data_IF_801649568962
#
_entry.id   IF_801649568962
#
_cell.length_a   1.000
_cell.length_b   1.000
_cell.length_c   1.000
_cell.angle_alpha   90.00
_cell.angle_beta   90.00
_cell.angle_gamma   90.00
#
_symmetry.space_group_name_H-M   'P 1'
#
loop_
_entity.id
_entity.type
_entity.pdbx_description
1 polymer ?
#
# COMPACT_ATOMS: atom_id res chain seq x y z
N UNK A 1 -40.42 1.81 -11.75
CA UNK A 1 -39.82 1.28 -13.18
C UNK A 1 -38.94 1.99 -13.86
N UNK A 2 -37.74 1.80 -13.09
CA UNK A 2 -36.09 2.51 -13.71
C UNK A 2 -35.25 1.40 -14.59
N UNK A 3 -35.12 2.57 -15.61
CA UNK A 3 -34.30 2.20 -17.17
C UNK A 3 -33.04 2.10 -16.78
N UNK A 4 -32.45 0.69 -17.11
CA UNK A 4 -30.99 0.16 -17.14
C UNK A 4 -30.64 0.82 -18.19
N UNK A 5 -29.48 1.71 -18.50
CA UNK A 5 -28.56 1.87 -19.23
C UNK A 5 -27.76 1.03 -19.78
N UNK A 6 -27.53 -0.03 -20.16
CA UNK A 6 -26.46 -1.04 -21.01
C UNK A 6 -26.12 0.28 -21.70
N UNK A 7 -24.45 0.09 -21.37
CA UNK A 7 -23.87 0.47 -22.61
C UNK A 7 -22.89 -0.54 -23.05
N UNK A 8 -23.35 -0.90 -24.15
CA UNK A 8 -22.80 -2.32 -25.25
C UNK A 8 -21.50 -1.30 -25.60
N UNK A 9 -19.89 -1.93 -25.63
CA UNK A 9 -18.60 -1.47 -26.32
C UNK A 9 -18.67 -1.71 -27.58
N UNK A 10 -19.16 -1.13 -28.79
CA UNK A 10 -18.87 -1.29 -30.19
C UNK A 10 -17.84 -0.47 -30.56
N UNK A 11 -16.63 -1.26 -31.36
CA UNK A 11 -15.43 -0.60 -32.22
C UNK A 11 -15.65 0.48 -32.89
N UNK A 12 -15.23 1.39 -32.04
CA UNK A 12 -14.96 2.62 -32.96
C UNK A 12 -14.06 2.93 -33.76
N UNK A 13 -14.55 3.04 -35.35
CA UNK A 13 -14.69 3.38 -36.14
C UNK A 13 -13.77 5.41 -36.10
N UNK A 14 -12.64 5.84 -36.75
CA UNK A 14 -13.33 7.59 -36.38
C UNK A 14 -13.83 7.78 -37.21
N UNK A 15 -14.78 8.83 -36.49
CA UNK A 15 -15.89 9.91 -37.22
C UNK A 15 -14.97 11.29 -36.54
N UNK A 16 -14.74 12.05 -37.95
CA UNK A 16 -14.24 13.02 -37.40
C UNK A 16 -15.57 14.38 -37.97
N UNK A 17 -15.68 14.92 -36.83
CA UNK A 17 -16.57 16.05 -36.90
C UNK A 17 -15.60 16.83 -36.73
N UNK A 18 -15.72 17.99 -37.62
CA UNK A 18 -14.82 19.35 -37.34
C UNK A 18 -15.59 19.96 -36.32
N UNK A 19 -15.11 20.70 -35.47
CA UNK A 19 -15.30 21.46 -34.19
C UNK A 19 -14.80 22.68 -34.84
N UNK A 20 -15.57 24.00 -35.04
CA UNK A 20 -14.75 25.16 -35.52
C UNK A 20 -13.64 25.88 -34.24
N UNK A 21 -13.05 26.08 -34.59
CA UNK A 21 -12.07 26.86 -32.99
C UNK A 21 -12.83 27.84 -32.62
N UNK A 22 -13.27 27.91 -31.17
CA UNK A 22 -13.12 29.28 -30.33
C UNK A 22 -11.59 29.17 -29.81
N UNK A 23 -10.68 30.07 -30.19
CA UNK A 23 -9.39 30.23 -29.68
C UNK A 23 -9.54 30.83 -28.30
N UNK A 24 -8.85 30.06 -27.29
CA UNK A 24 -8.02 30.97 -26.23
C UNK A 24 -6.73 29.89 -26.09
N UNK A 25 -5.58 30.35 -26.60
CA UNK A 25 -4.49 30.29 -26.68
C UNK A 25 -3.89 30.70 -24.78
N UNK A 26 -4.11 29.67 -23.94
CA UNK A 26 -3.09 29.92 -22.57
C UNK A 26 -2.54 28.58 -22.57
N UNK A 27 -1.25 29.26 -23.16
CA UNK A 27 -0.29 28.05 -22.81
C UNK A 27 0.21 27.99 -21.48
N UNK A 28 -0.07 28.07 -20.61
CA UNK A 28 0.34 27.74 -19.27
C UNK A 28 0.23 26.03 -19.16
N UNK A 29 1.80 25.33 -19.21
CA UNK A 29 2.21 24.23 -18.37
C UNK A 29 1.08 23.84 -17.39
N UNK A 30 0.44 22.56 -17.50
CA UNK A 30 -0.08 21.71 -16.45
C UNK A 30 0.57 21.72 -14.97
N UNK A 31 -0.01 22.32 -14.01
CA UNK A 31 1.01 21.76 -12.64
C UNK A 31 1.88 20.79 -12.33
N UNK A 32 2.60 20.65 -12.24
CA UNK A 32 2.67 19.26 -11.18
C UNK A 32 1.82 18.14 -10.63
N UNK A 33 1.61 17.14 -10.65
CA UNK A 33 0.58 16.47 -9.88
C UNK A 33 1.35 16.62 -8.14
N UNK A 34 2.57 16.69 -7.95
CA UNK A 34 3.11 16.54 -6.74
C UNK A 34 2.47 18.25 -5.72
N UNK A 35 2.80 19.06 -7.12
CA UNK A 35 2.81 20.59 -6.46
C UNK A 35 1.18 21.02 -6.09
N UNK A 36 -0.04 19.95 -6.51
CA UNK A 36 -1.23 20.49 -6.18
C UNK A 36 -2.15 19.68 -5.08
N UNK A 37 -0.81 18.58 -4.32
CA UNK A 37 -1.14 18.26 -2.85
C UNK A 37 -0.15 18.58 -1.54
N UNK A 38 -0.60 18.43 -0.63
CA UNK A 38 -0.40 19.04 0.85
C UNK A 38 0.76 17.57 1.03
N UNK A 39 0.60 16.20 0.86
CA UNK A 39 0.78 15.35 1.34
C UNK A 39 1.01 14.18 -0.18
N UNK A 40 1.19 13.02 0.20
CA UNK A 40 1.18 12.15 -1.09
C UNK A 40 1.21 10.55 -0.51
N UNK A 41 0.54 9.93 -1.34
CA UNK A 41 0.79 8.10 -1.62
C UNK A 41 0.11 8.05 0.24
N UNK A 42 0.82 6.81 0.35
CA UNK A 42 0.10 6.33 2.15
C UNK A 42 0.67 6.99 3.20
N UNK A 43 1.89 8.06 2.92
CA UNK A 43 1.98 9.49 4.20
C UNK A 43 1.20 10.44 4.30
N UNK A 44 -0.23 10.41 3.46
CA UNK A 44 -1.03 11.16 3.82
C UNK A 44 -1.97 10.27 4.93
N UNK A 45 -2.11 9.56 5.23
CA UNK A 45 -3.03 8.72 6.17
C UNK A 45 -2.89 9.48 7.72
N UNK A 46 -4.27 9.84 8.22
CA UNK A 46 -4.56 10.28 9.43
C UNK A 46 -3.43 9.66 10.63
N UNK A 47 -2.71 10.37 11.73
CA UNK A 47 -2.36 9.52 12.03
C UNK A 47 -2.89 8.30 13.38
N UNK A 48 -2.63 7.37 13.78
CA UNK A 48 -3.61 6.22 14.35
C UNK A 48 -4.01 6.65 15.70
N UNK A 49 -2.97 7.60 16.48
CA UNK A 49 -3.86 8.09 18.01
C UNK A 49 -5.05 9.24 17.31
N UNK A 50 -4.92 10.03 15.88
CA UNK A 50 -5.64 10.83 15.95
C UNK A 50 -6.96 10.11 15.17
N UNK A 51 -6.88 9.16 14.63
CA UNK A 51 -7.88 8.52 14.20
C UNK A 51 -8.58 7.56 15.36
N UNK A 52 -7.82 6.88 15.99
CA UNK A 52 -8.50 6.48 17.28
C UNK A 52 -9.29 7.10 17.91
N UNK A 53 -8.86 8.43 18.48
CA UNK A 53 -9.35 9.81 19.05
C UNK A 53 -11.09 10.16 18.83
N UNK A 54 -10.79 10.06 17.57
CA UNK A 54 -12.27 10.34 16.43
C UNK A 54 -13.25 9.51 16.60
N UNK A 55 -12.93 7.56 16.47
CA UNK A 55 -13.68 6.56 16.69
C UNK A 55 -13.78 6.34 17.82
N UNK A 56 -13.35 6.91 19.36
CA UNK A 56 -14.08 6.78 20.58
C UNK A 56 -15.71 7.23 20.15
N UNK A 57 -15.86 8.28 19.74
CA UNK A 57 -17.11 8.76 19.87
C UNK A 57 -18.29 8.13 18.53
N UNK A 58 -17.92 7.03 17.82
CA UNK A 58 -18.54 6.39 17.21
C UNK A 58 -19.38 5.11 17.55
N UNK A 59 -20.71 5.05 17.33
CA UNK A 59 -21.50 4.15 17.87
C UNK A 59 -21.40 2.56 17.33
N UNK A 60 -21.00 1.79 18.09
CA UNK A 60 -20.66 0.66 18.07
C UNK A 60 -21.84 -0.38 17.78
N UNK A 61 -22.04 -0.89 16.76
CA UNK A 61 -22.80 -1.54 16.36
C UNK A 61 -22.72 -3.24 16.63
N UNK A 62 -23.48 -3.58 17.06
CA UNK A 62 -23.28 -5.16 16.93
C UNK A 62 -22.79 -5.83 15.97
N UNK A 63 -21.17 -6.41 16.29
CA UNK A 63 -20.75 -7.15 15.49
C UNK A 63 -21.03 -8.69 14.71
N UNK A 64 -21.27 -8.97 13.60
CA UNK A 64 -22.04 -9.90 12.83
C UNK A 64 -20.97 -11.56 13.15
N UNK A 65 -21.30 -12.62 13.47
CA UNK A 65 -20.40 -13.75 13.65
C UNK A 65 -19.65 -13.96 12.24
N UNK A 66 -20.54 -13.75 11.25
CA UNK A 66 -19.91 -13.95 9.45
C UNK A 66 -18.46 -13.23 9.51
N UNK A 67 -18.49 -11.99 10.17
CA UNK A 67 -17.39 -10.81 10.03
C UNK A 67 -15.91 -11.13 10.66
N UNK A 68 -15.26 -11.98 10.19
CA UNK A 68 -13.90 -12.49 10.39
C UNK A 68 -13.00 -11.91 11.14
N UNK A 69 -12.94 -10.63 10.19
CA UNK A 69 -11.82 -9.32 9.94
C UNK A 69 -12.63 -8.07 9.99
N UNK A 70 -12.35 -7.31 10.88
CA UNK A 70 -12.82 -5.86 10.78
C UNK A 70 -11.56 -4.85 11.54
N UNK A 71 -12.05 -3.90 12.49
CA UNK A 71 -11.20 -3.01 12.78
C UNK A 71 -10.41 -3.26 14.33
N UNK A 72 -10.78 -4.19 14.61
CA UNK A 72 -10.25 -4.55 16.48
C UNK A 72 -8.67 -4.75 15.97
N UNK A 73 -8.40 -5.71 15.12
CA UNK A 73 -6.98 -6.30 14.84
C UNK A 73 -5.85 -5.61 14.07
N UNK A 74 -6.52 -4.24 13.43
CA UNK A 74 -5.72 -3.30 12.46
C UNK A 74 -5.40 -3.92 11.73
N UNK A 75 -5.87 -4.99 10.78
CA UNK A 75 -5.90 -5.96 9.50
C UNK A 75 -5.83 -4.81 8.30
N UNK A 76 -5.21 -5.38 7.07
CA UNK A 76 -5.18 -4.88 5.68
C UNK A 76 -6.82 -4.46 5.07
N UNK A 77 -7.74 -5.73 5.31
CA UNK A 77 -8.84 -5.42 4.89
C UNK A 77 -10.15 -5.74 5.66
N UNK A 78 -11.22 -5.92 5.59
CA UNK A 78 -12.28 -6.30 6.13
C UNK A 78 -12.88 -7.84 5.72
N UNK A 79 -12.75 -8.82 6.17
CA UNK A 79 -13.00 -10.33 5.96
C UNK A 79 -14.15 -10.22 6.49
N UNK A 80 -15.55 -10.63 5.72
CA UNK A 80 -16.62 -11.55 5.73
C UNK A 80 -17.43 -12.54 5.12
N UNK A 81 -17.56 -13.21 6.27
CA UNK A 81 -17.45 -15.16 5.52
C UNK A 81 -18.67 -15.47 5.11
N UNK A 82 -18.89 -16.03 3.97
CA UNK A 82 -20.14 -15.81 2.77
C UNK A 82 -20.95 -16.91 3.23
N UNK A 83 -19.92 -18.22 2.88
CA UNK A 83 -20.43 -19.63 3.44
C UNK A 83 -18.89 -20.30 3.95
N UNK A 84 -19.21 -22.01 4.09
CA UNK A 84 -17.87 -22.28 4.44
C UNK A 84 -16.83 -22.40 3.36
N UNK A 85 -17.09 -22.34 2.62
CA UNK A 85 -15.62 -22.22 1.19
C UNK A 85 -15.04 -20.70 0.46
N UNK A 86 -16.13 -19.62 1.28
CA UNK A 86 -15.76 -18.28 0.81
C UNK A 86 -15.87 -17.32 1.32
N UNK A 87 -14.94 -16.35 1.87
CA UNK A 87 -14.98 -15.61 2.41
C UNK A 87 -14.95 -14.09 1.69
N UNK A 88 -15.45 -12.86 1.82
CA UNK A 88 -15.35 -11.79 0.90
C UNK A 88 -14.35 -10.87 1.44
N UNK A 89 -13.52 -10.02 0.84
CA UNK A 89 -12.21 -9.30 1.13
C UNK A 89 -12.73 -8.23 0.75
N UNK A 90 -12.64 -6.93 1.16
CA UNK A 90 -13.49 -5.93 0.88
C UNK A 90 -12.63 -4.62 1.64
N UNK A 91 -11.50 -3.98 1.01
CA UNK A 91 -10.50 -2.71 0.85
C UNK A 91 -10.95 -1.68 0.39
N UNK A 92 -10.66 -0.74 0.72
CA UNK A 92 -10.07 0.78 -0.07
C UNK A 92 -9.09 2.01 0.33
N UNK A 93 -8.38 1.95 -0.65
CA UNK A 93 -7.23 2.54 -0.84
C UNK A 93 -7.33 3.83 -1.72
N UNK A 94 -6.72 4.78 -0.79
CA UNK A 94 -6.86 5.98 -1.95
C UNK A 94 -5.99 7.51 -1.46
N UNK A 95 -4.98 8.39 -2.55
CA UNK A 95 -4.41 8.72 -1.49
C UNK A 95 -4.00 10.12 -2.95
N UNK A 96 -3.23 11.04 -2.33
CA UNK A 96 -2.33 12.31 -3.07
C UNK A 96 -1.93 11.76 -3.89
N UNK A 97 -1.28 12.30 -5.26
CA UNK A 97 -0.26 12.25 -6.29
C UNK A 97 1.38 12.17 -5.37
N UNK A 98 2.13 11.04 -5.72
CA UNK A 98 3.80 11.01 -4.75
C UNK A 98 4.74 11.01 -6.76
N UNK A 99 4.05 10.70 -7.13
CA UNK A 99 4.90 10.99 -8.65
C UNK A 99 3.82 12.25 -9.58
N UNK A 100 5.01 13.22 -10.52
CA UNK A 100 4.29 13.94 -11.67
C UNK A 100 3.49 13.24 -12.90
N UNK A 101 4.40 12.31 -13.45
CA UNK A 101 3.04 11.72 -14.29
C UNK A 101 2.10 10.71 -14.14
N UNK A 102 0.73 11.12 -14.38
CA UNK A 102 -0.54 10.79 -14.72
C UNK A 102 -0.97 9.16 -14.57
N UNK A 103 -0.02 9.01 -15.71
CA UNK A 103 -0.12 7.12 -16.25
C UNK A 103 0.54 6.44 -14.62
N UNK A 104 1.65 6.82 -14.32
CA UNK A 104 2.33 6.16 -13.67
C UNK A 104 1.55 6.42 -11.76
N UNK A 105 0.69 7.34 -12.00
CA UNK A 105 -0.09 7.94 -10.39
C UNK A 105 -0.96 6.89 -10.41
N UNK A 106 -1.71 6.89 -11.34
CA UNK A 106 -2.64 5.76 -11.57
C UNK A 106 -2.36 4.24 -11.28
N UNK A 107 -0.96 3.93 -11.78
CA UNK A 107 -0.50 2.39 -11.97
C UNK A 107 -0.29 2.29 -10.43
N UNK A 108 0.48 3.30 -9.61
CA UNK A 108 0.71 3.22 -8.00
C UNK A 108 -0.50 3.04 -6.97
N UNK A 109 -1.54 4.32 -7.23
CA UNK A 109 -2.82 3.82 -6.41
C UNK A 109 -3.57 2.91 -6.55
N UNK A 110 -3.46 1.91 -7.96
CA UNK A 110 -4.38 0.70 -7.96
C UNK A 110 -3.49 -0.20 -7.21
N UNK A 111 -2.05 -0.45 -7.59
CA UNK A 111 -1.20 -1.62 -7.01
C UNK A 111 -1.82 -1.75 -5.43
N UNK A 112 -1.46 -0.57 -5.40
CA UNK A 112 -1.33 0.24 -3.90
C UNK A 112 -2.66 -0.68 -3.07
N UNK A 113 -3.93 -0.19 -3.57
CA UNK A 113 -5.09 -0.89 -3.22
C UNK A 113 -5.77 -2.17 -3.05
N UNK A 114 -4.78 -3.15 -4.23
CA UNK A 114 -4.94 -4.28 -4.45
C UNK A 114 -4.24 -5.37 -3.86
N UNK A 115 -3.03 -4.68 -3.29
CA UNK A 115 -2.26 -5.04 -2.22
C UNK A 115 -2.96 -5.81 -1.24
N UNK A 116 -3.59 -5.02 -0.61
CA UNK A 116 -4.52 -5.53 0.94
C UNK A 116 -5.41 -6.81 0.51
N UNK A 117 -5.91 -7.16 -0.24
CA UNK A 117 -6.62 -8.20 -0.82
C UNK A 117 -5.16 -8.95 -0.98
N UNK A 118 -4.49 -9.51 -1.56
CA UNK A 118 -2.95 -9.97 -1.37
C UNK A 118 -2.63 -10.44 0.14
N UNK A 119 -2.53 -9.27 1.10
CA UNK A 119 -2.11 -9.01 1.92
C UNK A 119 -2.87 -9.75 3.14
N UNK A 120 -3.90 -10.27 2.68
CA UNK A 120 -5.53 -11.00 3.15
C UNK A 120 -5.39 -12.37 2.89
N UNK A 121 -4.43 -12.70 2.25
CA UNK A 121 -4.19 -14.17 1.38
C UNK A 121 -5.38 -14.37 -0.01
N UNK A 122 -6.21 -13.50 -0.45
CA UNK A 122 -7.49 -13.18 -1.11
C UNK A 122 -6.45 -13.27 -3.03
N UNK A 123 -7.56 -13.40 -3.52
CA UNK A 123 -7.50 -13.41 -5.21
C UNK A 123 -8.78 -11.86 -5.55
N UNK A 124 -8.30 -11.08 -6.22
CA UNK A 124 -8.88 -9.97 -5.98
C UNK A 124 -10.20 -10.18 -7.49
N UNK A 125 -10.75 -9.91 -7.27
CA UNK A 125 -11.86 -10.41 -8.14
C UNK A 125 -12.66 -9.01 -9.14
N UNK A 126 -12.74 -8.12 -8.56
CA UNK A 126 -12.77 -6.72 -8.94
C UNK A 126 -12.80 -5.27 -8.48
N UNK A 127 -12.80 -4.01 -9.04
CA UNK A 127 -12.81 -2.82 -8.76
C UNK A 127 -13.59 -1.90 -8.69
N UNK A 128 -13.38 -0.88 -8.11
CA UNK A 128 -14.40 0.53 -8.07
C UNK A 128 -13.86 1.55 -8.15
N UNK A 129 -13.57 2.55 -9.10
CA UNK A 129 -12.79 3.64 -9.19
C UNK A 129 -13.26 5.01 -7.97
N UNK A 130 -12.39 5.38 -7.55
CA UNK A 130 -12.39 6.46 -6.52
C UNK A 130 -11.98 7.40 -7.21
N UNK A 131 -12.19 8.97 -7.41
CA UNK A 131 -11.87 9.34 -8.34
C UNK A 131 -12.05 11.03 -7.68
N UNK A 132 -11.64 11.73 -7.37
CA UNK A 132 -11.62 13.36 -6.58
C UNK A 132 -10.17 13.94 -7.99
N UNK A 133 -10.74 15.21 -8.57
CA UNK A 133 -9.88 15.96 -9.14
C UNK A 133 -10.14 17.08 -9.58
N UNK A 134 -9.08 18.21 -9.18
CA UNK A 134 -9.45 19.29 -9.74
C UNK A 134 -9.73 19.62 -11.10
N UNK A 135 -10.45 19.53 -11.78
CA UNK A 135 -11.38 19.95 -12.94
C UNK A 135 -11.28 21.30 -13.59
N UNK A 136 -11.06 22.11 -12.94
CA UNK A 136 -10.55 23.65 -13.38
C UNK A 136 -8.75 24.03 -13.57
N UNK A 137 -8.19 22.58 -13.27
CA UNK A 137 -6.79 22.85 -12.73
C UNK A 137 -6.12 21.76 -13.98
N UNK A 138 -6.62 20.66 -13.93
CA UNK A 138 -6.62 19.47 -14.59
C UNK A 138 -6.91 19.15 -15.65
N UNK A 139 -6.48 18.71 -16.71
CA UNK A 139 -7.38 18.46 -17.88
C UNK A 139 -7.86 17.42 -17.65
N UNK A 140 -9.01 16.93 -18.78
CA UNK A 140 -9.42 16.08 -18.64
C UNK A 140 -8.54 14.69 -19.31
N UNK A 141 -7.16 15.30 -20.41
CA UNK A 141 -6.41 14.35 -20.95
C UNK A 141 -5.57 13.69 -19.67
N UNK A 142 -5.39 14.63 -18.54
CA UNK A 142 -4.19 14.45 -17.60
C UNK A 142 -4.91 13.27 -16.56
N UNK A 143 -6.50 13.26 -16.71
CA UNK A 143 -7.06 12.71 -15.36
C UNK A 143 -7.75 11.48 -16.07
N UNK A 144 -7.90 11.46 -18.03
CA UNK A 144 -7.78 10.26 -18.33
C UNK A 144 -6.52 9.28 -18.58
N UNK A 145 -5.23 9.87 -17.84
CA UNK A 145 -4.20 9.39 -18.19
C UNK A 145 -4.11 8.36 -16.71
N UNK A 146 -4.71 9.64 -15.65
CA UNK A 146 -4.64 8.72 -14.49
C UNK A 146 -5.13 7.31 -14.19
N UNK A 147 -6.67 7.47 -14.44
CA UNK A 147 -7.85 6.45 -15.06
C UNK A 147 -6.93 5.18 -15.85
N UNK A 148 -6.67 5.26 -16.87
CA UNK A 148 -5.90 4.28 -17.50
C UNK A 148 -4.21 3.60 -17.15
N UNK A 149 -3.80 4.41 -16.29
CA UNK A 149 -3.07 3.45 -15.60
C UNK A 149 -3.65 3.18 -14.32
N UNK A 150 -4.23 3.17 -13.78
CA UNK A 150 -5.52 2.58 -12.87
C UNK A 150 -5.91 1.21 -13.40
N UNK A 151 -6.25 0.95 -14.60
CA UNK A 151 -7.06 0.34 -15.59
C UNK A 151 -6.08 -0.69 -15.94
N UNK A 152 -4.72 -0.05 -16.27
CA UNK A 152 -3.65 -1.16 -16.74
C UNK A 152 -3.04 -1.73 -15.22
N UNK A 153 -3.02 -2.21 -14.53
CA UNK A 153 -2.76 -2.56 -13.23
C UNK A 153 -4.12 -3.67 -12.94
N UNK A 154 -5.39 -2.81 -12.64
CA UNK A 154 -6.07 -3.61 -12.50
C UNK A 154 -6.56 -4.95 -13.70
N UNK A 155 -6.34 -4.71 -15.22
CA UNK A 155 -5.64 -5.83 -16.25
C UNK A 155 -4.44 -6.71 -16.15
N UNK A 156 -3.68 -6.39 -15.59
CA UNK A 156 -2.63 -6.97 -14.86
C UNK A 156 -3.16 -8.01 -13.90
N UNK A 157 -3.59 -7.34 -12.80
CA UNK A 157 -4.41 -8.22 -11.91
C UNK A 157 -5.61 -9.05 -12.37
N UNK A 158 -5.80 -9.10 -13.41
CA UNK A 158 -6.90 -10.17 -14.14
C UNK A 158 -8.39 -9.48 -13.45
N UNK A 159 -8.55 -8.38 -12.91
CA UNK A 159 -10.16 -7.98 -12.87
C UNK A 159 -10.02 -6.60 -13.28
N UNK A 160 -11.73 -6.44 -13.54
CA UNK A 160 -12.34 -5.35 -14.30
C UNK A 160 -12.31 -4.15 -13.30
N UNK A 161 -12.26 -3.03 -13.34
CA UNK A 161 -12.85 -1.68 -12.82
C UNK A 161 -14.21 -1.83 -13.04
N UNK A 162 -15.34 -2.38 -12.31
CA UNK A 162 -16.39 -2.44 -12.55
C UNK A 162 -17.80 -1.13 -12.48
N UNK A 163 -16.93 -0.14 -11.96
CA UNK A 163 -17.66 1.19 -11.96
C UNK A 163 -16.94 2.07 -10.79
N UNK A 164 -17.38 3.16 -10.02
CA UNK A 164 -16.37 3.97 -8.97
C UNK A 164 -17.38 5.33 -8.91
N UNK A 165 -16.88 6.44 -8.20
CA UNK A 165 -17.20 7.57 -7.92
C UNK A 165 -16.92 8.66 -8.51
N UNK A 166 -17.04 9.64 -8.51
CA UNK A 166 -16.20 10.65 -8.82
C UNK A 166 -16.59 12.12 -8.08
N UNK A 167 -15.74 12.58 -7.91
CA UNK A 167 -16.18 14.19 -7.64
C UNK A 167 -15.33 15.73 -7.65
N UNK A 168 -15.31 16.94 -7.62
CA UNK A 168 -14.93 17.93 -8.13
C UNK A 168 -13.85 18.10 -6.68
N UNK A 169 -12.65 17.73 -6.71
CA UNK A 169 -11.88 18.59 -5.45
C UNK A 169 -10.91 19.22 -5.75
N UNK A 170 -10.22 19.87 -3.86
CA UNK A 170 -9.20 21.08 -4.41
C UNK A 170 -7.87 20.09 -5.15
N UNK A 171 -7.62 18.77 -4.36
CA UNK A 171 -6.26 18.06 -5.09
C UNK A 171 -6.80 17.07 -5.29
N UNK A 172 -5.84 16.49 -6.29
CA UNK A 172 -6.03 15.08 -6.82
C UNK A 172 -6.56 13.85 -6.25
N UNK A 173 -7.09 13.54 -6.16
CA UNK A 173 -7.34 11.86 -5.32
C UNK A 173 -7.67 10.80 -5.97
N UNK A 174 -6.67 9.56 -6.24
CA UNK A 174 -6.59 8.80 -6.83
C UNK A 174 -6.87 6.92 -6.38
N UNK A 175 -7.63 6.13 -6.47
CA UNK A 175 -7.92 5.24 -5.71
C UNK A 175 -8.81 3.72 -5.94
N UNK A 176 -8.64 2.99 -5.40
CA UNK A 176 -9.58 1.73 -5.48
C UNK A 176 -10.71 1.44 -4.39
N UNK A 177 -11.65 0.66 -4.29
CA UNK A 177 -12.23 -0.34 -3.59
C UNK A 177 -12.30 -1.13 -4.12
N UNK A 178 -11.83 -2.31 -3.23
CA UNK A 178 -11.27 -3.49 -4.13
C UNK A 178 -11.82 -4.45 -3.46
N UNK A 179 -12.38 -5.73 -4.59
CA UNK A 179 -13.31 -6.93 -4.13
C UNK A 179 -12.54 -7.91 -4.34
N UNK A 180 -12.23 -9.43 -3.53
CA UNK A 180 -11.46 -10.43 -3.25
C UNK A 180 -11.95 -11.27 -2.72
N UNK A 181 -11.70 -12.79 -3.15
CA UNK A 181 -11.99 -14.02 -2.37
C UNK A 181 -11.35 -14.33 -1.61
N UNK A 182 -11.61 -15.01 -0.77
CA UNK A 182 -10.17 -16.03 0.19
C UNK A 182 -10.93 -17.55 0.58
N UNK A 183 -10.56 -18.45 1.17
CA UNK A 183 -10.90 -19.70 1.96
C UNK A 183 -10.86 -19.06 3.40
N UNK A 184 -11.84 -19.19 4.00
CA UNK A 184 -11.96 -18.53 5.73
C UNK A 184 -11.22 -19.47 6.40
N UNK A 185 -10.47 -20.19 6.13
CA UNK A 185 -9.20 -21.20 6.66
C UNK A 185 -8.00 -20.87 6.37
N UNK A 186 -7.65 -19.76 5.27
CA UNK A 186 -6.50 -19.25 4.56
C UNK A 186 -6.22 -17.66 5.06
N UNK A 187 -7.77 -16.90 5.79
CA UNK A 187 -7.64 -15.63 5.78
C UNK A 187 -6.12 -15.62 7.19
N UNK A 188 -4.97 -15.05 6.34
CA UNK A 188 -4.07 -14.65 7.14
C UNK A 188 -3.94 -12.96 8.01
N UNK A 189 -3.98 -13.24 9.55
CA UNK A 189 -4.52 -12.19 10.32
C UNK A 189 -2.96 -11.42 10.81
N UNK A 190 -2.50 -10.34 11.59
CA UNK A 190 -1.70 -9.65 12.08
C UNK A 190 -1.41 -10.95 13.70
N UNK A 191 -2.79 -11.13 14.06
CA UNK A 191 -2.79 -12.06 15.69
C UNK A 191 -2.36 -12.91 15.40
N UNK A 192 -2.21 -13.80 13.45
CA UNK A 192 -1.67 -15.08 13.49
C UNK A 192 -0.38 -15.46 14.07
N UNK A 193 0.87 -14.47 14.36
CA UNK A 193 2.07 -14.83 14.16
C UNK A 193 2.29 -15.23 15.83
N UNK A 194 3.64 -16.62 15.91
CA UNK A 194 4.00 -17.09 16.85
C UNK A 194 5.53 -17.18 17.54
N UNK A 195 5.67 -17.12 18.52
CA UNK A 195 7.12 -17.34 19.09
C UNK A 195 8.01 -18.47 18.36
N UNK A 196 9.37 -17.70 18.22
CA UNK A 196 9.64 -18.16 16.74
C UNK A 196 9.85 -18.07 15.14
N UNK A 197 8.82 -17.14 14.98
CA UNK A 197 8.35 -17.27 13.73
C UNK A 197 9.32 -16.25 13.22
N UNK A 198 10.34 -16.67 11.68
CA UNK A 198 10.60 -15.67 10.97
C UNK A 198 9.96 -14.66 10.47
N UNK A 199 10.84 -13.49 10.23
CA UNK A 199 10.10 -12.21 9.61
C UNK A 199 10.93 -12.46 8.08
N UNK A 200 9.81 -12.14 6.48
CA UNK A 200 10.74 -12.08 5.92
C UNK A 200 9.59 -10.81 4.63
N UNK A 201 10.57 -10.34 4.22
CA UNK A 201 9.94 -9.15 3.64
C UNK A 201 10.43 -8.86 2.70
N UNK A 202 8.87 -8.58 1.60
CA UNK A 202 8.74 -9.17 0.15
C UNK A 202 9.84 -7.74 -0.74
N UNK A 203 9.68 -6.67 -0.54
CA UNK A 203 10.20 -5.65 -0.80
C UNK A 203 10.76 -4.49 -0.38
N UNK A 204 12.19 -3.62 -1.18
CA UNK A 204 12.93 -3.00 -0.37
C UNK A 204 11.90 -1.70 0.25
N UNK A 205 13.03 -1.21 1.52
CA UNK A 205 12.21 0.06 1.73
C UNK A 205 13.28 1.45 1.02
N UNK A 206 12.33 2.43 1.10
CA UNK A 206 12.63 3.97 0.96
C UNK A 206 12.48 4.46 -0.19
N UNK A 207 11.00 4.40 -0.50
CA UNK A 207 9.81 5.18 -1.14
C UNK A 207 9.74 6.11 -0.91
N UNK A 208 9.40 6.34 0.17
CA UNK A 208 9.22 7.78 0.88
C UNK A 208 10.26 8.54 0.36
N UNK A 209 11.28 8.34 0.95
CA UNK A 209 12.60 8.76 0.58
C UNK A 209 12.85 9.50 -1.09
N UNK A 210 12.19 8.95 -1.53
CA UNK A 210 12.48 8.42 -3.15
C UNK A 210 11.46 9.87 -3.77
N UNK A 211 9.86 9.30 -2.92
CA UNK A 211 8.69 10.44 -3.49
C UNK A 211 9.40 11.53 -2.79
N UNK A 212 10.25 11.83 -1.55
CA UNK A 212 10.61 13.02 -1.14
C UNK A 212 11.70 13.80 -2.15
N UNK A 213 12.63 12.85 -2.65
CA UNK A 213 13.45 13.57 -3.49
C UNK A 213 12.78 13.75 -5.10
N UNK A 214 12.17 13.31 -5.66
CA UNK A 214 11.33 13.79 -6.70
C UNK A 214 10.55 15.25 -6.87
N UNK A 215 9.68 14.88 -5.45
CA UNK A 215 9.42 16.27 -4.66
C UNK A 215 9.90 17.91 -4.89
N UNK A 216 11.16 17.29 -4.49
CA UNK A 216 12.53 18.30 -4.03
C UNK A 216 13.64 18.65 -5.71
N UNK A 217 12.60 17.83 -6.70
CA UNK A 217 13.32 17.89 -8.37
C UNK A 217 14.72 17.20 -8.06
N UNK A 218 15.30 15.79 -7.09
CA UNK A 218 16.61 15.93 -6.70
C UNK A 218 16.27 14.56 -6.83
N UNK A 219 15.75 13.45 -7.17
CA UNK A 219 15.65 12.89 -7.63
C UNK A 219 15.80 12.34 -9.20
N UNK A 220 16.85 11.27 -9.66
CA UNK A 220 17.70 11.11 -10.83
C UNK A 220 16.76 10.16 -11.53
N UNK A 221 16.55 9.87 -12.58
CA UNK A 221 15.70 9.11 -13.89
C UNK A 221 16.05 7.94 -13.46
N UNK A 222 17.15 7.18 -12.84
CA UNK A 222 17.45 5.68 -12.11
C UNK A 222 16.53 5.76 -10.82
N UNK A 223 17.10 6.40 -10.12
CA UNK A 223 16.33 6.66 -9.03
C UNK A 223 14.09 6.11 -9.18
N UNK A 224 14.13 7.48 -10.53
CA UNK A 224 12.61 7.22 -10.80
C UNK A 224 12.34 5.97 -11.06
N UNK A 225 13.14 5.65 -12.15
CA UNK A 225 12.37 4.16 -12.98
C UNK A 225 12.46 3.13 -11.48
N UNK A 226 13.51 2.85 -10.99
CA UNK A 226 13.54 1.87 -9.62
C UNK A 226 12.49 2.60 -8.94
N UNK A 227 11.98 3.18 -8.39
CA UNK A 227 10.87 4.23 -7.47
C UNK A 227 9.38 3.18 -8.26
N UNK A 228 9.18 3.58 -9.49
CA UNK A 228 8.13 2.99 -10.13
C UNK A 228 7.94 1.45 -10.05
N UNK A 229 9.55 0.82 -10.84
CA UNK A 229 9.05 -0.59 -10.56
C UNK A 229 8.77 -1.32 -9.54
N UNK A 230 9.28 -0.74 -8.36
CA UNK A 230 9.38 -1.36 -7.32
C UNK A 230 7.35 -0.78 -6.57
N UNK A 231 6.98 0.54 -6.93
CA UNK A 231 5.71 0.95 -6.58
C UNK A 231 4.31 0.23 -6.97
N UNK A 232 4.80 0.01 -8.69
CA UNK A 232 3.88 -0.48 -9.55
C UNK A 232 3.77 -2.61 -9.62
N UNK A 233 4.52 -3.12 -9.14
CA UNK A 233 4.79 -4.35 -8.80
C UNK A 233 4.01 -4.95 -7.88
N UNK A 234 2.82 -5.86 -8.01
CA UNK A 234 1.43 -6.38 -7.73
C UNK A 234 1.90 -7.72 -6.13
N UNK A 235 1.48 -7.28 -5.40
CA UNK A 235 1.93 -8.08 -4.28
C UNK A 235 1.30 -9.70 -4.63
N UNK A 236 1.75 -10.24 -5.70
CA UNK A 236 0.64 -11.73 -5.84
C UNK A 236 1.58 -12.59 -5.23
N UNK A 237 2.33 -12.76 -4.72
CA UNK A 237 2.60 -13.80 -3.77
C UNK A 237 1.62 -14.06 -2.33
N UNK A 238 0.83 -12.85 -2.57
CA UNK A 238 -0.12 -13.12 -1.28
C UNK A 238 -0.83 -14.42 -1.22
N UNK A 239 -1.79 -14.55 -1.81
CA UNK A 239 -2.36 -15.84 -2.10
C UNK A 239 -2.06 -17.46 -1.68
N UNK A 240 -0.62 -17.51 -2.56
CA UNK A 240 0.38 -18.88 -2.53
C UNK A 240 0.96 -18.87 -1.20
N UNK A 241 1.51 -17.91 -0.75
CA UNK A 241 1.81 -17.54 0.43
C UNK A 241 0.93 -18.04 1.61
N UNK A 242 -0.63 -17.89 1.45
CA UNK A 242 -1.15 -17.92 2.44
C UNK A 242 -1.88 -19.24 2.29
N UNK A 243 -1.55 -20.18 1.18
CA UNK A 243 -1.35 -21.83 1.44
C UNK A 243 -0.78 -22.64 1.96
N UNK A 244 0.58 -21.93 2.09
CA UNK A 244 2.01 -22.88 3.36
C UNK A 244 1.33 -22.58 4.64
N UNK A 245 1.51 -23.51 5.15
CA UNK A 245 1.11 -23.86 6.28
C UNK A 245 1.43 -23.09 7.47
N UNK A 246 3.00 -23.14 7.27
CA UNK A 246 3.80 -22.27 7.89
C UNK A 246 4.31 -21.17 8.29
N UNK A 247 3.27 -20.35 7.06
CA UNK A 247 2.97 -19.13 7.10
C UNK A 247 1.96 -18.84 8.12
N UNK A 248 2.02 -17.45 9.15
CA UNK A 248 0.84 -17.51 10.34
C UNK A 248 0.58 -16.31 10.08
N UNK A 249 1.19 -15.36 9.95
CA UNK A 249 0.52 -13.96 9.77
C UNK A 249 1.13 -13.30 8.25
N UNK A 250 0.65 -12.58 7.66
CA UNK A 250 0.71 -11.80 6.51
C UNK A 250 0.20 -9.85 6.51
N UNK A 251 0.90 -9.14 6.27
CA UNK A 251 0.68 -7.97 5.92
C UNK A 251 1.41 -6.79 4.87
N UNK A 252 0.80 -6.29 4.24
CA UNK A 252 1.82 -5.66 3.31
C UNK A 252 2.61 -4.15 3.94
N UNK A 253 3.44 -3.49 3.78
CA UNK A 253 4.24 -2.37 4.11
C UNK A 253 3.70 -1.28 3.63
N UNK A 254 3.00 -0.09 4.28
CA UNK A 254 2.58 0.92 3.47
C UNK A 254 3.01 2.06 4.44
N UNK A 255 1.87 2.73 4.44
CA UNK A 255 2.29 4.20 5.43
C UNK A 255 2.79 4.73 6.73
N UNK A 256 2.65 3.48 7.71
CA UNK A 256 3.11 3.57 8.70
C UNK A 256 4.91 2.67 8.61
N UNK A 257 5.33 2.85 7.72
CA UNK A 257 6.90 2.24 7.53
C UNK A 257 6.74 0.61 8.00
N UNK A 258 7.54 0.37 8.01
CA UNK A 258 8.46 -1.08 8.46
C UNK A 258 7.49 -1.18 10.01
N UNK A 259 8.22 -0.32 10.83
CA UNK A 259 8.31 -0.78 12.17
C UNK A 259 7.11 -0.39 12.93
N UNK A 260 5.98 0.62 11.77
CA UNK A 260 4.57 0.87 12.09
C UNK A 260 3.74 -0.96 12.29
N UNK A 261 3.93 -1.40 10.84
CA UNK A 261 3.12 -2.43 10.59
C UNK A 261 4.08 -4.18 11.01
N UNK A 262 4.95 -3.40 11.46
CA UNK A 262 6.13 -5.10 12.49
C UNK A 262 4.94 -4.84 13.94
N UNK A 263 4.80 -3.55 14.23
CA UNK A 263 3.75 -3.34 15.92
C UNK A 263 2.34 -3.71 15.60
N UNK A 264 1.97 -3.72 14.76
CA UNK A 264 0.69 -4.03 14.15
C UNK A 264 0.55 -5.57 14.76
N UNK A 265 1.65 -6.16 14.05
CA UNK A 265 1.67 -8.21 14.11
C UNK A 265 2.29 -8.10 15.61
N UNK A 266 2.85 -7.39 16.34
CA UNK A 266 3.50 -7.58 17.25
C UNK A 266 2.56 -7.14 18.43
N UNK A 267 1.47 -6.35 18.16
CA UNK A 267 0.28 -5.92 19.24
C UNK A 267 -1.14 -7.24 19.12
N UNK A 268 -0.98 -7.22 17.94
CA UNK A 268 -1.99 -8.18 17.20
C UNK A 268 -1.69 -10.03 18.16
N UNK A 269 -0.94 -10.17 17.94
CA UNK A 269 -0.04 -11.60 18.15
C UNK A 269 0.61 -11.35 20.44
N UNK A 270 0.22 -10.27 20.87
CA UNK A 270 0.96 -9.93 21.81
C UNK A 270 2.40 -10.18 22.19
N UNK A 271 3.12 -10.32 21.19
CA UNK A 271 4.48 -11.01 20.83
C UNK A 271 5.75 -9.42 20.85
N UNK A 272 6.84 -9.83 20.84
CA UNK A 272 8.04 -8.72 20.69
C UNK A 272 8.73 -9.11 19.38
N UNK A 273 9.04 -8.23 18.23
CA UNK A 273 9.48 -8.32 16.94
C UNK A 273 11.04 -7.81 17.52
N UNK A 274 12.19 -9.01 17.00
CA UNK A 274 13.67 -8.34 16.55
C UNK A 274 13.79 -8.45 14.67
N UNK A 275 14.15 -6.91 14.67
CA UNK A 275 14.74 -6.96 13.30
C UNK A 275 16.04 -6.67 13.59
N UNK A 276 17.00 -7.62 12.63
CA UNK A 276 18.18 -7.24 11.77
C UNK A 276 18.22 -6.28 11.21
N UNK A 277 18.89 -5.11 11.62
CA UNK A 277 18.88 -3.57 10.67
C UNK A 277 19.77 -4.23 9.34
N UNK A 278 20.82 -4.55 9.55
CA UNK A 278 21.69 -4.62 8.22
C UNK A 278 20.97 -6.28 7.05
N UNK A 279 19.74 -6.46 7.49
CA UNK A 279 19.21 -7.53 7.03
C UNK A 279 18.44 -6.62 6.02
N UNK A 280 17.98 -5.42 6.25
CA UNK A 280 16.51 -4.49 5.89
C UNK A 280 17.08 -4.42 4.21
N UNK A 281 16.11 -5.02 3.00
CA UNK A 281 16.32 -4.45 2.58
C UNK A 281 16.18 -2.84 1.89
N UNK A 282 16.82 -2.38 1.29
CA UNK A 282 16.68 -0.63 0.82
C UNK A 282 17.18 -0.49 -0.78
N UNK A 283 15.91 0.36 -1.66
CA UNK A 283 15.89 1.25 -2.85
C UNK A 283 17.06 1.44 -2.82
N UNK A 284 18.22 1.21 -4.27
CA UNK A 284 19.29 2.20 -4.31
C UNK A 284 19.15 3.45 -4.44
N UNK A 285 20.45 4.22 -3.53
CA UNK A 285 20.60 5.69 -3.28
C UNK A 285 19.92 6.07 -2.09
N UNK A 286 19.07 5.60 -1.66
CA UNK A 286 18.12 5.59 -0.52
C UNK A 286 18.96 6.17 0.85
N UNK A 287 20.30 5.86 1.39
CA UNK A 287 21.12 6.18 2.36
C UNK A 287 21.60 7.61 1.84
N UNK A 288 21.90 7.81 0.74
CA UNK A 288 22.37 9.05 0.28
C UNK A 288 21.11 10.18 -0.20
N UNK A 289 20.52 10.17 -0.82
CA UNK A 289 19.45 10.89 -0.75
C UNK A 289 18.73 11.45 0.84
N UNK A 290 18.73 10.44 1.77
CA UNK A 290 18.32 10.19 3.64
C UNK A 290 19.74 11.03 3.82
N UNK A 291 20.96 11.15 3.43
CA UNK A 291 21.65 12.40 4.12
C UNK A 291 21.83 13.59 3.35
N UNK A 292 21.41 13.69 1.92
CA UNK A 292 20.69 14.93 1.93
C UNK A 292 20.07 15.63 2.64
N UNK A 293 19.04 15.11 3.21
CA UNK A 293 17.71 15.69 4.16
C UNK A 293 16.29 15.59 3.21
N UNK A 294 16.36 14.82 2.50
CA UNK A 294 15.09 13.56 1.53
C UNK A 294 14.58 13.33 2.47
N UNK A 295 13.75 13.44 3.35
CA UNK A 295 12.33 12.79 4.20
C UNK A 295 10.99 13.32 4.06
N UNK A 296 10.04 12.51 4.14
CA UNK A 296 8.88 12.88 4.53
C UNK A 296 8.51 13.13 5.66
N UNK A 297 7.29 14.57 6.19
CA UNK A 297 6.75 14.64 7.22
C UNK A 297 6.05 13.53 8.24
N UNK A 298 5.44 12.64 7.00
CA UNK A 298 5.13 11.12 7.64
C UNK A 298 6.07 10.83 8.54
N UNK A 299 7.18 10.17 8.19
CA UNK A 299 8.36 9.77 8.47
C UNK A 299 8.32 10.27 10.29
N UNK A 300 8.61 11.36 10.17
CA UNK A 300 8.36 12.02 11.99
C UNK A 300 6.97 11.87 12.53
N UNK A 301 6.35 11.74 12.31
CA UNK A 301 4.59 12.26 12.71
C UNK A 301 4.83 10.31 13.05
N UNK A 302 4.82 9.05 12.50
CA UNK A 302 5.00 7.76 12.29
C UNK A 302 5.57 7.89 13.50
N UNK A 303 7.10 8.15 13.67
CA UNK A 303 7.83 7.58 15.03
C UNK A 303 7.75 8.48 16.11
N UNK A 304 7.00 9.92 15.92
CA UNK A 304 6.39 10.72 17.15
C UNK A 304 5.27 9.42 17.61
N UNK A 305 4.34 8.65 17.19
CA UNK A 305 3.27 7.85 17.22
C UNK A 305 3.37 6.70 17.65
N UNK A 306 4.43 6.16 17.33
CA UNK A 306 4.45 4.56 18.00
C UNK A 306 6.44 4.81 18.85
N UNK A 307 6.94 5.16 18.41
CA UNK A 307 8.40 5.05 18.45
C UNK A 307 8.47 4.53 20.21
N UNK A 308 7.99 5.03 21.04
CA UNK A 308 7.92 4.95 22.61
C UNK A 308 8.00 3.42 22.62
N UNK A 309 7.67 2.47 21.63
CA UNK A 309 6.88 0.66 22.14
C UNK A 309 8.45 0.53 21.42
N UNK A 310 9.73 0.82 20.55
CA UNK A 310 10.48 0.37 19.86
C UNK A 310 11.67 0.59 20.76
N UNK A 311 12.82 -0.56 20.64
CA UNK A 311 13.85 -0.27 21.44
C UNK A 311 14.98 -0.17 20.18
N UNK A 312 16.29 0.85 20.06
CA UNK A 312 17.05 0.60 18.92
C UNK A 312 18.56 0.44 19.99
N UNK A 313 19.56 -0.32 19.61
CA UNK A 313 20.40 -1.26 20.38
C UNK A 313 21.55 0.09 19.97
N UNK A 314 22.37 0.69 20.40
CA UNK A 314 23.72 1.35 20.81
C UNK A 314 24.27 0.77 19.24
N UNK A 315 25.05 1.72 19.04
CA UNK A 315 25.57 1.90 17.39
C UNK A 315 25.02 1.63 16.20
N UNK A 316 23.73 1.39 15.86
CA UNK A 316 22.73 1.71 14.99
C UNK A 316 23.08 2.76 13.89
N UNK A 317 22.94 2.50 12.68
CA UNK A 317 23.63 3.76 11.80
C UNK A 317 22.24 4.91 11.81
N UNK A 318 22.54 6.47 11.68
CA UNK A 318 21.77 7.51 12.28
C UNK A 318 20.21 7.15 11.27
N UNK A 319 20.35 6.66 9.86
CA UNK A 319 19.35 6.21 8.83
C UNK A 319 18.29 4.90 9.25
N UNK A 320 18.80 4.42 10.14
CA UNK A 320 17.86 3.28 10.80
C UNK A 320 16.58 3.89 11.34
N UNK A 321 16.22 4.50 12.22
CA UNK A 321 15.62 5.00 12.94
C UNK A 321 14.02 6.08 11.35
N UNK A 322 15.01 6.86 10.86
CA UNK A 322 14.24 7.53 9.76
C UNK A 322 13.77 6.45 8.65
N UNK A 323 14.28 5.16 8.81
CA UNK A 323 13.64 4.43 7.28
C UNK A 323 12.99 3.81 7.85
N UNK A 324 12.75 3.13 9.06
CA UNK A 324 12.12 2.10 9.66
C UNK A 324 10.46 2.81 9.77
N UNK A 325 10.25 4.03 9.85
CA UNK A 325 9.35 4.84 9.93
C UNK A 325 8.76 5.39 8.27
N UNK A 326 9.72 5.29 7.26
CA UNK A 326 9.32 5.92 5.93
C UNK A 326 8.31 5.39 5.08
N UNK A 327 7.34 5.95 5.35
CA UNK A 327 6.10 5.26 4.72
C UNK A 327 6.23 4.88 3.26
N UNK A 328 6.14 3.64 3.06
CA UNK A 328 6.22 2.75 1.74
C UNK A 328 5.11 2.97 0.56
N UNK A 329 4.82 3.10 -0.39
CA UNK A 329 3.02 3.34 -1.07
C UNK A 329 3.53 2.08 -1.63
N UNK A 330 2.75 1.04 -1.88
CA UNK A 330 2.58 0.23 -1.93
C UNK A 330 4.04 -0.72 -1.88
N UNK A 331 3.97 -0.81 -0.88
CA UNK A 331 5.52 -1.93 -0.35
C UNK A 331 5.03 -3.11 -0.38
N UNK A 332 5.76 -3.78 0.30
CA UNK A 332 6.26 -5.49 -0.14
C UNK A 332 5.49 -6.31 0.82
N UNK A 333 4.89 -7.14 1.15
CA UNK A 333 4.66 -8.00 1.88
C UNK A 333 5.50 -8.67 3.10
N UNK A 334 5.11 -8.39 4.01
CA UNK A 334 5.75 -8.73 5.15
C UNK A 334 5.20 -10.11 5.86
N UNK A 335 5.47 -11.68 5.93
CA UNK A 335 5.41 -12.82 6.09
C UNK A 335 6.24 -12.94 7.33
N UNK A 336 5.38 -13.37 8.53
CA UNK A 336 5.89 -14.42 9.77
C UNK A 336 5.19 -15.75 9.50
N UNK A 337 6.44 -16.96 9.38
CA UNK A 337 6.43 -18.14 9.37
C UNK A 337 7.29 -18.93 9.91
N UNK A 338 6.85 -20.03 10.31
CA UNK A 338 7.71 -21.09 11.14
C UNK A 338 9.01 -21.27 10.14
N UNK A 339 10.30 -21.02 11.07
CA UNK A 339 11.94 -21.05 10.73
C UNK A 339 11.86 -22.40 9.22
N UNK A 340 11.20 -23.56 9.34
CA UNK A 340 11.19 -24.36 8.34
C UNK A 340 10.32 -24.35 7.09
N UNK A 341 9.78 -22.81 7.11
CA UNK A 341 8.99 -22.49 5.89
C UNK A 341 9.49 -21.18 5.12
N UNK A 342 10.48 -21.00 5.76
CA UNK A 342 11.17 -19.58 5.47
C UNK A 342 11.80 -19.91 4.10
N UNK A 343 12.35 -21.43 3.53
CA UNK A 343 12.80 -21.48 2.36
C UNK A 343 11.77 -21.72 1.37
N UNK A 344 9.98 -22.27 1.57
CA UNK A 344 9.21 -22.00 0.93
C UNK A 344 8.65 -20.54 0.03
N UNK A 345 8.67 -19.55 1.66
CA UNK A 345 8.31 -18.61 1.36
C UNK A 345 9.16 -17.90 0.31
N UNK A 346 10.57 -17.76 0.89
CA UNK A 346 11.54 -17.33 -0.51
C UNK A 346 11.18 -17.73 -1.66
N UNK A 347 11.17 -19.66 -2.09
CA UNK A 347 11.02 -19.47 -3.22
C UNK A 347 9.22 -19.47 -3.90
N UNK A 348 8.74 -18.62 -3.19
CA UNK A 348 7.29 -18.43 -3.72
C UNK A 348 7.76 -16.97 -3.81
N UNK A 349 8.09 -16.10 -3.56
CA UNK A 349 8.64 -14.76 -3.51
C UNK A 349 9.46 -14.63 -5.10
N UNK A 350 10.39 -15.43 -4.95
CA UNK A 350 11.47 -15.79 -6.20
C UNK A 350 10.95 -16.03 -7.30
N UNK A 351 9.43 -16.84 -7.69
CA UNK A 351 8.43 -17.70 -8.67
C UNK A 351 8.06 -16.03 -9.24
N UNK A 352 7.76 -15.51 -8.23
CA UNK A 352 6.97 -14.18 -8.47
C UNK A 352 7.82 -13.19 -9.00
N UNK A 353 9.22 -13.37 -8.96
CA UNK A 353 10.40 -12.21 -9.09
C UNK A 353 10.56 -11.42 -8.57
N UNK A 354 9.84 -11.69 -6.77
CA UNK A 354 10.17 -11.02 -6.02
C UNK A 354 11.89 -11.27 -5.47
N UNK A 355 12.95 -10.73 -5.77
CA UNK A 355 14.03 -11.24 -6.03
C UNK A 355 15.31 -10.57 -4.45
N UNK A 356 14.72 -9.27 -4.15
CA UNK A 356 14.84 -8.75 -3.17
C UNK A 356 14.54 -9.13 -1.61
N UNK A 357 13.37 -9.78 -1.76
CA UNK A 357 12.83 -10.42 -1.03
C UNK A 357 13.78 -11.02 0.17
N UNK A 358 13.53 -10.90 1.83
CA UNK A 358 15.05 -10.66 2.51
C UNK A 358 14.33 -11.58 3.89
N UNK A 359 14.95 -12.46 4.54
CA UNK A 359 14.82 -12.27 6.05
C UNK A 359 15.16 -11.28 6.76
N UNK A 360 14.33 -10.84 7.27
CA UNK A 360 14.82 -9.07 8.45
C UNK A 360 14.32 -9.49 9.73
N UNK A 361 14.02 -10.37 10.44
CA UNK A 361 13.91 -10.49 11.96
C UNK A 361 13.43 -11.65 12.16
N UNK A 362 12.55 -11.70 13.55
CA UNK A 362 11.74 -12.74 14.02
C UNK A 362 11.47 -12.58 15.27
N UNK A 363 10.03 -13.11 15.65
CA UNK A 363 9.26 -13.00 16.39
C UNK A 363 9.81 -14.15 17.77
N UNK A 364 9.76 -12.96 18.41
CA UNK A 364 10.16 -13.37 20.32
C UNK A 364 9.03 -13.02 21.44
N UNK A 365 9.63 -13.68 22.46
CA UNK A 365 8.17 -13.46 23.09
C UNK A 365 8.01 -12.38 24.56
N UNK A 366 7.23 -11.74 24.80
CA UNK A 366 6.53 -10.44 24.69
C UNK A 366 6.90 -9.70 26.07
N UNK A 367 8.46 -8.93 25.99
CA UNK A 367 9.08 -7.50 26.40
C UNK A 367 7.98 -6.31 26.53
N UNK A 368 9.05 -6.07 27.02
CA UNK A 368 8.91 -3.71 27.51
C UNK A 368 8.60 -3.51 26.73
N UNK A 369 9.25 -3.83 25.16
CA UNK A 369 9.57 -3.20 23.88
C UNK A 369 8.79 -4.05 23.11
N UNK A 370 7.96 -3.41 22.10
CA UNK A 370 7.35 -4.16 21.14
C UNK A 370 8.07 -4.50 19.99
N UNK A 371 9.09 -3.80 20.02
CA UNK A 371 10.17 -3.97 18.74
C UNK A 371 11.75 -3.59 19.11
N UNK A 372 12.55 -4.55 18.84
CA UNK A 372 13.97 -4.04 18.88
C UNK A 372 14.67 -4.47 17.92
N UNK A 373 15.50 -3.59 17.65
CA UNK A 373 16.25 -3.35 16.43
C UNK A 373 17.58 -3.91 16.97
N UNK A 374 18.98 -4.18 16.13
CA UNK A 374 19.94 -4.26 16.28
C UNK A 374 20.75 -4.37 15.26
#
# INVERSE_FOLDING_TARGET
MFILHLVCFEAFAPLILHFSQLGTTMNSSEPRLTSLSHGGGCGCKIAPAVLSEILKGTLQMPIPKELMVGIATADDAAVYKLNDQQALIATTDFFMPIVDDPFDFGRIAATNAISDVYAMGGKPIMALALVGMPVNVLSTNTIGKILAGGASVCNTAGIPIAGGHTIDSVEPIYGLVVLGLVHPDRVKRNDGARVGDVLVLGKPLGVGILSAALKKEALDAEGYASMIANTTKLNTPGPELAELAGVHALTDVTGFGLAGHVLEIARGANLTVHINWADVPLLPNVSALLKDGNLTGASGRNWEGYGHEISLAGGLPAECQPLLSDPQTSGGLLVSCAPEAVADVLAVFQRHGFNDAAVVGHMGEAQSSRLMVS
#
